data_IF_302221615148
#
_entry.id   IF_302221615148
#
_cell.length_a   1.000
_cell.length_b   1.000
_cell.length_c   1.000
_cell.angle_alpha   90.00
_cell.angle_beta   90.00
_cell.angle_gamma   90.00
#
_symmetry.space_group_name_H-M   'P 1'
#
loop_
_entity.id
_entity.type
_entity.pdbx_description
1 polymer ?
#
# COMPACT_ATOMS: atom_id res chain seq x y z
N UNK A 1 37.33 -7.17 -5.30
CA UNK A 1 35.28 -7.80 -5.03
C UNK A 1 35.04 -8.97 -4.05
N UNK A 2 34.05 -8.15 -3.48
CA UNK A 2 33.72 -8.84 -2.40
C UNK A 2 32.70 -9.93 -2.89
N UNK A 3 32.51 -10.80 -2.66
CA UNK A 3 31.88 -12.31 -2.67
C UNK A 3 31.04 -12.48 -1.89
N UNK A 4 29.68 -12.85 -2.90
CA UNK A 4 28.36 -12.86 -2.03
C UNK A 4 28.12 -13.38 -0.73
N UNK A 5 27.51 -12.34 0.59
CA UNK A 5 27.07 -13.23 1.30
C UNK A 5 25.51 -14.08 0.77
N UNK A 6 25.06 -14.93 1.51
CA UNK A 6 24.01 -15.47 0.99
C UNK A 6 22.28 -14.43 0.94
N UNK A 7 22.27 -13.83 -0.19
CA UNK A 7 20.72 -12.83 -0.20
C UNK A 7 19.57 -13.76 0.31
N UNK A 8 18.94 -13.81 0.94
CA UNK A 8 17.26 -13.65 1.14
C UNK A 8 16.58 -12.73 1.17
N UNK A 9 15.78 -12.93 -0.16
CA UNK A 9 14.90 -12.15 -0.88
C UNK A 9 14.27 -11.61 1.00
N UNK A 10 13.69 -10.50 0.54
CA UNK A 10 12.71 -9.76 1.50
C UNK A 10 11.12 -10.79 0.89
N UNK A 11 10.32 -11.24 1.81
CA UNK A 11 8.83 -11.66 1.60
C UNK A 11 7.92 -10.45 1.02
N UNK A 12 8.36 -9.20 1.38
CA UNK A 12 7.48 -8.27 1.40
C UNK A 12 8.57 -6.88 1.27
N UNK A 13 7.65 -6.07 0.31
CA UNK A 13 8.33 -4.48 0.46
C UNK A 13 7.21 -3.62 1.16
N UNK A 14 7.54 -3.02 2.39
CA UNK A 14 6.90 -1.67 3.24
C UNK A 14 7.10 0.02 2.10
N UNK A 15 6.27 0.91 2.13
CA UNK A 15 6.20 1.81 1.85
C UNK A 15 5.54 3.17 3.03
N UNK A 16 6.05 3.82 3.32
CA UNK A 16 5.27 5.11 4.15
C UNK A 16 5.17 6.32 2.98
N UNK A 17 4.10 6.92 3.24
CA UNK A 17 4.17 8.27 2.65
C UNK A 17 3.18 8.93 3.70
N UNK A 18 3.78 10.47 3.78
CA UNK A 18 2.81 11.74 4.69
C UNK A 18 3.45 12.64 3.42
N UNK A 19 1.24 12.66 3.07
CA UNK A 19 1.02 13.74 2.17
C UNK A 19 1.39 15.49 2.67
N UNK A 20 0.67 15.71 4.32
CA UNK A 20 0.89 16.46 4.78
C UNK A 20 1.00 17.95 3.93
N UNK A 21 2.04 18.20 2.87
CA UNK A 21 2.79 19.28 2.16
C UNK A 21 1.44 19.57 1.10
N UNK A 22 1.37 18.20 0.75
CA UNK A 22 0.55 18.21 -0.87
C UNK A 22 -1.09 18.88 -0.89
N UNK A 23 -1.07 19.39 -1.94
CA UNK A 23 -2.61 19.80 -1.92
C UNK A 23 -3.56 18.48 -1.76
N UNK A 24 -3.49 17.81 -2.22
CA UNK A 24 -4.44 16.29 -1.62
C UNK A 24 -4.93 16.47 -0.34
N UNK A 25 -4.19 16.99 0.72
CA UNK A 25 -4.49 17.15 2.23
C UNK A 25 -5.71 18.27 2.42
N UNK A 26 -5.40 19.30 1.57
CA UNK A 26 -6.42 20.28 1.64
C UNK A 26 -7.60 19.97 0.99
N UNK A 27 -7.67 19.24 -0.02
CA UNK A 27 -8.88 18.78 -1.17
C UNK A 27 -9.69 17.62 0.16
N UNK A 28 -9.02 16.97 0.81
CA UNK A 28 -9.53 16.00 1.54
C UNK A 28 -9.83 16.32 2.92
N UNK A 29 -9.64 17.87 3.05
CA UNK A 29 -9.86 18.40 4.71
C UNK A 29 -9.59 17.92 5.96
N UNK A 30 -8.27 17.57 5.54
CA UNK A 30 -6.86 16.28 6.55
C UNK A 30 -6.36 17.36 7.47
N UNK A 31 -6.50 17.11 8.98
CA UNK A 31 -4.90 17.42 9.77
C UNK A 31 -4.15 17.32 9.25
N UNK A 32 -2.61 18.15 9.63
CA UNK A 32 -1.54 17.63 8.90
C UNK A 32 -0.99 16.01 9.52
N UNK A 33 -1.48 15.93 10.34
CA UNK A 33 -1.04 14.62 11.31
C UNK A 33 -1.75 13.05 10.79
N UNK A 34 -2.95 13.39 10.28
CA UNK A 34 -3.53 12.62 9.65
C UNK A 34 -3.42 12.28 8.20
N UNK A 35 -2.59 13.28 7.19
CA UNK A 35 -2.27 12.89 5.97
C UNK A 35 -1.30 11.85 5.39
N UNK A 36 -1.69 10.48 5.93
CA UNK A 36 -0.29 9.26 6.14
C UNK A 36 -1.49 8.18 5.27
N UNK A 37 -0.14 7.56 4.72
CA UNK A 37 -0.21 6.75 4.44
C UNK A 37 0.74 5.30 4.62
N UNK A 38 0.22 3.95 4.70
CA UNK A 38 1.23 2.79 4.26
C UNK A 38 0.68 2.08 3.31
N UNK A 39 1.88 1.55 2.28
CA UNK A 39 1.52 0.40 1.69
C UNK A 39 2.40 -0.52 2.02
N UNK A 40 2.18 -2.00 2.14
CA UNK A 40 2.70 -3.33 2.39
C UNK A 40 2.37 -4.29 0.99
N UNK A 41 3.62 -4.38 -0.07
CA UNK A 41 3.51 -5.60 -1.30
C UNK A 41 4.32 -6.85 -1.02
N UNK A 42 3.51 -7.86 -1.45
CA UNK A 42 3.80 -9.21 -1.54
C UNK A 42 4.46 -8.94 -3.08
N UNK A 43 4.93 -10.44 -3.45
CA UNK A 43 4.70 -10.72 -4.69
C UNK A 43 2.92 -11.19 -5.57
N UNK A 44 2.01 -11.04 -4.86
CA UNK A 44 0.99 -11.02 -5.54
C UNK A 44 -0.20 -9.93 -5.10
N UNK A 45 0.14 -9.07 -3.17
CA UNK A 45 -0.78 -8.16 -3.44
C UNK A 45 0.08 -7.34 -2.98
N UNK A 46 -0.81 -6.27 -3.12
CA UNK A 46 -0.95 -4.73 -2.79
C UNK A 46 -1.53 -4.12 -1.94
N UNK A 47 -1.35 -4.17 -0.77
CA UNK A 47 -2.33 -3.17 0.07
C UNK A 47 -1.83 -1.70 1.30
N UNK A 48 -3.10 -0.97 0.86
CA UNK A 48 -2.78 0.65 0.85
C UNK A 48 -3.93 0.94 1.88
N UNK A 49 -2.91 1.33 2.99
CA UNK A 49 -3.76 1.69 4.39
C UNK A 49 -3.88 3.62 4.29
N UNK A 50 -5.22 3.82 4.62
CA UNK A 50 -5.14 5.15 4.52
C UNK A 50 -6.08 5.46 5.93
N UNK A 51 -5.23 6.31 6.49
CA UNK A 51 -5.71 7.14 7.63
C UNK A 51 -7.08 7.56 8.16
N UNK A 52 -7.84 7.06 8.17
CA UNK A 52 -9.57 7.82 7.74
C UNK A 52 -9.93 7.21 6.60
N UNK A 53 -9.46 6.65 5.78
CA UNK A 53 -10.60 6.64 4.74
C UNK A 53 -10.11 4.65 4.60
N UNK A 54 -10.85 4.10 3.78
CA UNK A 54 -11.44 2.60 3.21
C UNK A 54 -9.87 2.57 2.78
N UNK A 55 -9.32 1.31 3.02
CA UNK A 55 -7.91 0.61 2.39
C UNK A 55 -8.28 0.30 1.06
N UNK A 56 -6.92 0.24 0.06
CA UNK A 56 -6.93 -0.39 -1.30
C UNK A 56 -6.23 -1.63 -1.36
N UNK A 57 -6.94 -2.77 -2.12
CA UNK A 57 -6.29 -3.76 -2.26
C UNK A 57 -5.98 -4.42 -3.90
N UNK A 58 -5.09 -4.48 -4.46
CA UNK A 58 -4.75 -5.09 -5.37
C UNK A 58 -4.27 -6.72 -5.64
N UNK A 59 -4.50 -7.52 -6.81
CA UNK A 59 -3.96 -8.25 -6.90
C UNK A 59 -3.18 -8.64 -7.98
N UNK A 60 -1.99 -8.69 -8.14
CA UNK A 60 -0.87 -8.73 -9.27
C UNK A 60 -0.98 -9.79 -9.85
N UNK A 61 -1.37 -10.75 -9.32
CA UNK A 61 -1.74 -11.71 -10.22
C UNK A 61 -2.26 -11.92 -11.54
N UNK A 62 -3.62 -11.20 -11.00
CA UNK A 62 -4.85 -11.25 -11.84
C UNK A 62 -4.99 -10.03 -12.76
N UNK A 63 -4.84 -8.92 -11.85
CA UNK A 63 -4.59 -7.06 -12.00
C UNK A 63 -3.28 -6.95 -11.64
N UNK A 64 -1.83 -6.86 -12.77
CA UNK A 64 -0.53 -6.34 -13.03
C UNK A 64 -0.80 -4.79 -12.94
N UNK A 65 -1.96 -4.49 -13.45
CA UNK A 65 -1.64 -2.84 -13.87
C UNK A 65 -2.32 -2.15 -12.99
N UNK A 66 -3.00 -3.05 -11.51
CA UNK A 66 -3.71 -2.13 -10.54
C UNK A 66 -4.73 -1.11 -10.45
N UNK A 67 -6.03 -1.77 -11.85
CA UNK A 67 -6.79 -1.21 -12.15
C UNK A 67 -8.01 -1.59 -11.02
N UNK A 68 -8.19 -2.86 -10.78
CA UNK A 68 -9.35 -3.01 -9.76
C UNK A 68 -9.22 -3.30 -8.54
N UNK A 69 -9.93 -1.92 -7.75
CA UNK A 69 -9.52 -1.91 -6.10
C UNK A 69 -10.13 -3.04 -5.40
N UNK A 70 -9.85 -4.11 -5.19
CA UNK A 70 -10.22 -5.44 -4.38
C UNK A 70 -10.68 -4.77 -3.09
N UNK A 71 -10.26 -3.98 -2.06
CA UNK A 71 -10.60 -3.35 -1.14
C UNK A 71 -12.41 -3.82 -0.35
N UNK A 72 -13.09 -3.45 -1.30
CA UNK A 72 -14.84 -3.62 -1.06
C UNK A 72 -15.07 -5.07 -1.05
N UNK A 73 -14.25 -6.07 -1.89
CA UNK A 73 -14.70 -7.17 -2.02
C UNK A 73 -14.52 -8.11 -0.57
N UNK A 74 -15.79 -8.55 -0.27
CA UNK A 74 -16.11 -9.21 0.80
C UNK A 74 -15.60 -10.79 0.93
N UNK A 75 -14.99 -11.32 -0.37
CA UNK A 75 -14.38 -12.58 -0.30
C UNK A 75 -12.73 -12.54 -0.28
N UNK A 76 -12.27 -10.68 -0.17
CA UNK A 76 -11.29 -10.66 0.72
C UNK A 76 -10.80 -10.24 1.54
N UNK A 77 -12.26 -10.15 2.76
CA UNK A 77 -11.96 -9.93 3.92
C UNK A 77 -11.90 -11.03 5.02
N UNK A 78 -10.86 -11.18 5.77
CA UNK A 78 -10.59 -12.38 6.50
C UNK A 78 -11.71 -12.48 7.04
N UNK A 79 -11.37 -13.76 7.93
CA UNK A 79 -12.65 -14.22 9.09
C UNK A 79 -13.22 -13.52 10.32
#
# INVERSE_FOLDING_TARGET
MLQNSEYTPREYAGLEINFFARKARLELGLPADQAKAWMVRTDRWKYIFYEGFEPQLFDFENDPQELVDRGPDPACHAF
#
